data_IF_532489336152
#
_entry.id   IF_532489336152
#
_cell.length_a   1.000
_cell.length_b   1.000
_cell.length_c   1.000
_cell.angle_alpha   90.00
_cell.angle_beta   90.00
_cell.angle_gamma   90.00
#
_symmetry.space_group_name_H-M   'P 1'
#
loop_
_entity.id
_entity.type
_entity.pdbx_description
1 polymer ?
#
# COMPACT_ATOMS: atom_id res chain seq x y z
N UNK A 1 -9.66 -9.11 3.10
CA UNK A 1 -9.10 -8.35 3.63
C UNK A 1 -7.68 -7.60 2.54
N UNK A 2 -7.76 -6.47 2.33
CA UNK A 2 -6.74 -5.53 1.84
C UNK A 2 -5.27 -5.26 2.81
N UNK A 3 -4.43 -5.81 3.06
CA UNK A 3 -3.31 -5.62 4.08
C UNK A 3 -2.46 -4.17 3.14
N UNK A 4 -2.46 -2.90 4.00
CA UNK A 4 -1.97 -1.98 3.80
C UNK A 4 -0.37 -2.16 4.32
N UNK A 5 0.79 -1.81 3.44
CA UNK A 5 1.98 -1.90 3.48
C UNK A 5 2.49 -0.69 3.52
N UNK A 6 3.54 0.01 4.36
CA UNK A 6 4.09 1.59 3.98
C UNK A 6 5.61 0.77 4.38
N UNK A 7 6.59 1.66 3.86
CA UNK A 7 7.79 1.53 4.86
C UNK A 7 7.80 2.30 5.90
N UNK A 8 8.20 2.41 7.17
CA UNK A 8 9.11 3.18 7.66
C UNK A 8 9.44 4.29 7.68
N UNK A 9 10.62 4.47 6.63
CA UNK A 9 10.64 5.87 6.47
C UNK A 9 9.58 7.00 5.52
N UNK A 10 8.71 6.02 5.00
CA UNK A 10 7.71 6.87 3.67
C UNK A 10 6.48 6.46 4.55
N UNK A 11 5.48 7.79 4.69
CA UNK A 11 4.12 7.94 5.06
C UNK A 11 3.31 7.15 3.64
N UNK A 12 3.89 6.41 3.06
CA UNK A 12 2.88 6.15 1.89
C UNK A 12 2.29 5.02 1.91
N UNK A 13 1.20 4.47 2.15
CA UNK A 13 0.24 2.96 2.27
C UNK A 13 0.45 2.19 0.60
N UNK A 14 0.98 1.89 1.13
CA UNK A 14 0.70 0.70 -0.52
C UNK A 14 -0.28 -0.95 -0.42
N UNK A 15 -1.12 -1.07 -1.30
CA UNK A 15 -1.50 -2.25 -0.81
C UNK A 15 -2.06 -3.16 -1.67
N UNK A 16 -1.69 -2.88 -3.35
CA UNK A 16 -1.27 -3.34 -4.56
C UNK A 16 -0.25 -3.99 -4.56
N UNK A 17 0.13 -5.30 -4.24
CA UNK A 17 1.30 -5.98 -4.34
C UNK A 17 1.85 -5.70 -5.97
N UNK A 18 1.12 -5.54 -7.02
CA UNK A 18 1.04 -5.19 -8.09
C UNK A 18 2.23 -3.46 -8.21
N UNK A 19 1.65 -3.09 -7.46
CA UNK A 19 2.53 -1.18 -7.19
C UNK A 19 4.02 -0.97 -7.73
N UNK A 20 4.71 -1.00 -8.24
CA UNK A 20 5.78 -0.24 -8.95
C UNK A 20 6.65 -0.06 -7.28
N UNK A 21 6.18 0.55 -6.63
CA UNK A 21 6.34 1.06 -5.48
C UNK A 21 6.13 0.09 -3.97
N UNK A 22 5.31 -0.84 -4.51
CA UNK A 22 5.27 -1.87 -3.36
C UNK A 22 6.60 -2.10 -2.18
N UNK A 23 5.90 -2.22 -0.81
CA UNK A 23 7.35 -1.97 -0.16
C UNK A 23 7.60 -3.54 -0.12
N UNK A 24 8.62 -4.01 -0.05
CA UNK A 24 9.11 -5.92 -0.16
C UNK A 24 10.40 -6.11 0.70
N UNK A 25 11.06 -5.33 1.45
CA UNK A 25 11.69 -5.40 2.50
C UNK A 25 10.95 -5.92 3.55
N UNK A 26 12.19 -5.49 4.80
CA UNK A 26 12.13 -6.08 6.04
C UNK A 26 11.06 -4.94 6.89
N UNK A 27 11.70 -3.90 6.82
CA UNK A 27 11.46 -2.19 6.95
C UNK A 27 10.33 -1.85 6.71
N UNK A 28 9.36 -2.42 6.91
CA UNK A 28 8.22 -2.27 6.33
C UNK A 28 6.95 -2.49 7.45
N UNK A 29 6.09 -1.25 7.21
CA UNK A 29 4.97 -1.62 8.60
C UNK A 29 3.81 -1.83 7.67
N UNK A 30 3.07 -3.44 8.36
CA UNK A 30 2.08 -4.11 7.97
C UNK A 30 1.00 -3.63 8.56
N UNK A 31 -0.45 -2.89 8.00
CA UNK A 31 -1.62 -3.19 8.73
C UNK A 31 -2.71 -3.55 7.85
N UNK A 32 -3.32 -4.36 8.70
CA UNK A 32 -4.75 -4.93 8.34
C UNK A 32 -5.96 -4.35 8.03
N UNK A 33 -5.84 -3.00 8.34
CA UNK A 33 -7.03 -2.18 8.89
C UNK A 33 -6.55 -0.53 8.02
N UNK A 34 -7.30 -0.40 7.36
CA UNK A 34 -7.14 1.28 6.50
C UNK A 34 -6.38 2.40 7.34
N UNK A 35 -5.31 2.71 6.98
CA UNK A 35 -4.85 3.65 8.15
C UNK A 35 -5.53 4.82 8.17
N UNK A 36 -5.52 5.07 9.49
CA UNK A 36 -6.04 6.84 10.03
C UNK A 36 -5.15 7.44 10.14
N UNK A 37 -3.41 7.09 9.97
CA UNK A 37 -2.74 8.40 9.90
C UNK A 37 -1.79 8.02 8.30
N UNK A 38 -1.43 9.01 7.35
CA UNK A 38 -0.38 8.86 6.61
C UNK A 38 -0.84 8.76 4.94
N UNK A 39 -0.04 8.71 4.34
CA UNK A 39 -0.99 8.93 2.62
C UNK A 39 -0.95 7.47 1.91
N UNK A 40 -1.73 7.34 1.19
CA UNK A 40 -2.47 6.16 0.13
C UNK A 40 -1.70 6.81 -0.71
N UNK A 41 -0.95 5.61 -1.58
CA UNK A 41 -0.33 5.71 -2.68
C UNK A 41 -1.84 6.02 -3.81
N UNK A 42 -1.01 6.81 -4.23
CA UNK A 42 -2.27 7.47 -6.07
C UNK A 42 -2.34 5.74 -6.91
N UNK A 43 -0.82 5.60 -7.19
CA UNK A 43 -1.11 4.15 -8.32
C UNK A 43 -1.57 3.32 -7.56
N UNK A 44 -2.08 2.94 -6.18
CA UNK A 44 -2.66 1.90 -5.74
C UNK A 44 -4.41 2.23 -5.95
N UNK A 45 -4.30 3.85 -5.52
CA UNK A 45 -5.69 4.06 -5.94
C UNK A 45 -6.13 3.88 -7.30
N UNK A 46 -5.24 3.93 -8.23
CA UNK A 46 -5.70 4.04 -9.44
C UNK A 46 -6.00 2.86 -9.89
N UNK A 47 -5.39 1.48 -9.50
CA UNK A 47 -5.13 0.20 -9.87
C UNK A 47 -6.30 -0.44 -9.40
N UNK A 48 -6.51 0.03 -7.97
CA UNK A 48 -7.75 -0.26 -7.45
C UNK A 48 -9.24 -0.18 -7.91
N UNK A 49 -9.12 1.22 -8.47
CA UNK A 49 -10.56 1.99 -9.25
C UNK A 49 -10.37 1.22 -10.45
N UNK A 50 -9.23 0.59 -11.20
CA UNK A 50 -8.90 0.04 -12.33
C UNK A 50 -9.35 -1.01 -12.79
N UNK A 51 -9.68 -1.91 -10.86
CA UNK A 51 -9.91 -3.12 -10.55
C UNK A 51 -8.32 -4.09 -11.25
N UNK A 52 -7.31 -3.48 -11.23
CA UNK A 52 -6.37 -3.93 -11.48
C UNK A 52 -5.16 -4.07 -10.34
N UNK A 53 -5.46 -3.85 -9.36
CA UNK A 53 -4.77 -3.86 -8.26
C UNK A 53 -4.76 -5.33 -7.44
N UNK A 54 -3.89 -5.54 -7.40
CA UNK A 54 -3.58 -7.19 -6.84
C UNK A 54 -3.23 -7.21 -5.09
N UNK A 55 -4.26 -7.30 -4.28
CA UNK A 55 -3.76 -7.34 -2.92
C UNK A 55 -3.44 -8.44 -2.30
#
# INVERSE_FOLDING_TARGET
>A
MAIYRRRKDKDTWHWCRNCSNYPTGSDVETSYTKPSSGELCNECKAKEKDGKCTS
#
